data_IF_020645004301
#
_entry.id   IF_020645004301
#
_cell.length_a   1.000
_cell.length_b   1.000
_cell.length_c   1.000
_cell.angle_alpha   90.00
_cell.angle_beta   90.00
_cell.angle_gamma   90.00
#
_symmetry.space_group_name_H-M   'P 1'
#
loop_
_entity.id
_entity.type
_entity.pdbx_description
1 polymer ?
#
# COMPACT_ATOMS: atom_id res chain seq x y z
N UNK A 1 8.54 -1.67 -15.87
CA UNK A 1 7.93 0.25 -15.03
C UNK A 1 6.56 0.25 -14.43
N UNK A 2 6.40 0.51 -12.84
CA UNK A 2 5.27 0.61 -12.23
C UNK A 2 4.55 1.72 -12.50
N UNK A 3 3.12 1.74 -13.06
CA UNK A 3 2.09 2.86 -13.10
C UNK A 3 1.85 3.39 -12.09
N UNK A 4 2.30 3.19 -11.11
CA UNK A 4 1.42 3.38 -9.62
C UNK A 4 1.77 5.50 -9.83
N UNK A 5 0.92 5.63 -9.57
CA UNK A 5 1.33 7.53 -9.27
C UNK A 5 2.59 7.86 -8.56
N UNK A 6 3.34 8.94 -8.35
CA UNK A 6 4.62 9.31 -7.68
C UNK A 6 4.07 9.81 -6.54
N UNK A 7 4.61 9.71 -5.41
CA UNK A 7 3.59 10.40 -4.21
C UNK A 7 4.98 11.26 -4.01
N UNK A 8 4.02 12.53 -3.65
CA UNK A 8 5.17 13.97 -3.59
C UNK A 8 5.10 14.10 -1.77
N UNK A 9 6.53 14.67 -1.87
CA UNK A 9 7.01 14.81 -0.09
C UNK A 9 5.84 15.85 0.30
N UNK A 10 4.77 16.74 -0.74
CA UNK A 10 4.00 17.87 -0.01
C UNK A 10 2.51 16.66 0.20
N UNK A 11 2.40 15.72 -0.74
CA UNK A 11 1.06 14.43 -0.15
C UNK A 11 1.48 14.01 0.78
N UNK A 12 2.54 13.60 0.88
CA UNK A 12 2.75 12.83 2.26
C UNK A 12 3.00 13.61 3.64
N UNK A 13 3.29 15.10 3.69
CA UNK A 13 3.13 15.82 4.75
C UNK A 13 1.73 15.92 4.94
N UNK A 14 0.98 16.37 3.96
CA UNK A 14 -0.55 16.62 3.59
C UNK A 14 -1.31 15.66 4.80
N UNK A 15 -1.12 13.92 3.98
CA UNK A 15 -1.55 12.81 4.83
C UNK A 15 -1.36 12.62 6.27
N UNK A 16 0.01 12.66 6.70
CA UNK A 16 0.24 12.99 7.72
C UNK A 16 -0.35 13.97 8.65
N UNK A 17 -0.14 14.95 8.23
CA UNK A 17 -0.87 16.39 9.18
C UNK A 17 -2.89 16.24 9.26
N UNK A 18 -2.97 15.32 8.32
CA UNK A 18 -4.72 14.67 8.35
C UNK A 18 -4.67 13.64 9.31
N UNK A 19 -3.83 12.74 9.44
CA UNK A 19 -4.11 11.77 10.46
C UNK A 19 -3.68 12.19 11.91
N UNK A 20 -2.72 13.30 12.18
CA UNK A 20 -2.42 13.93 13.28
C UNK A 20 -4.13 15.13 14.04
N UNK A 21 -4.19 15.35 12.92
CA UNK A 21 -5.55 16.78 13.03
C UNK A 21 -7.02 15.89 13.76
N UNK A 22 -7.03 14.79 12.35
CA UNK A 22 -8.65 14.37 12.88
C UNK A 22 -7.89 12.62 13.70
N UNK A 23 -7.20 12.40 13.93
CA UNK A 23 -6.85 10.81 14.92
C UNK A 23 -6.93 9.92 13.82
N UNK A 24 -6.27 8.60 14.29
CA UNK A 24 -6.23 7.33 12.98
C UNK A 24 -7.41 6.70 13.17
N UNK A 25 -8.10 6.24 14.01
CA UNK A 25 -9.60 5.96 14.04
C UNK A 25 -11.06 6.43 13.21
N UNK A 26 -10.83 7.85 13.22
CA UNK A 26 -11.62 8.83 12.12
C UNK A 26 -10.94 8.22 10.44
N UNK A 27 -9.83 8.83 10.21
CA UNK A 27 -9.23 8.53 8.86
C UNK A 27 -9.34 6.81 8.61
N UNK A 28 -8.97 5.88 9.46
CA UNK A 28 -9.17 4.61 8.99
C UNK A 28 -10.74 4.09 8.84
N UNK A 29 -11.45 4.67 9.15
CA UNK A 29 -13.07 4.32 8.87
C UNK A 29 -12.95 4.85 7.39
N UNK A 30 -12.61 6.00 7.25
CA UNK A 30 -12.96 6.84 6.22
C UNK A 30 -12.12 5.50 5.02
N UNK A 31 -10.80 5.07 5.14
CA UNK A 31 -10.02 4.51 4.48
C UNK A 31 -10.41 2.59 3.95
N UNK A 32 -10.70 2.35 5.03
CA UNK A 32 -11.56 1.00 5.11
C UNK A 32 -12.98 0.73 4.42
N UNK A 33 -13.64 1.80 4.60
CA UNK A 33 -14.88 1.71 3.73
C UNK A 33 -13.98 2.06 2.14
N UNK A 34 -13.39 3.17 1.67
CA UNK A 34 -13.18 2.81 0.50
C UNK A 34 -12.50 1.25 -0.34
N UNK A 35 -10.91 0.81 0.54
CA UNK A 35 -10.93 -0.08 0.35
C UNK A 35 -12.01 -1.19 0.42
N UNK A 36 -12.72 -1.51 1.00
CA UNK A 36 -13.91 -2.60 1.31
C UNK A 36 -14.75 -2.47 -0.02
N UNK A 37 -14.81 -1.07 -0.51
CA UNK A 37 -15.73 -1.35 -2.04
C UNK A 37 -14.50 -1.21 -3.08
N UNK A 38 -13.69 -0.60 -3.47
CA UNK A 38 -12.50 -0.73 -4.57
C UNK A 38 -11.82 -2.03 -4.39
N UNK A 39 -11.20 -2.33 -3.54
CA UNK A 39 -9.57 -3.23 -3.03
C UNK A 39 -10.36 -4.01 -2.00
N UNK A 40 -11.20 -5.02 -2.31
CA UNK A 40 -11.18 -6.10 -1.16
C UNK A 40 -10.15 -6.62 -0.43
N UNK A 41 -9.78 -7.39 -1.75
CA UNK A 41 -8.59 -8.45 -1.45
C UNK A 41 -7.32 -7.87 -1.05
N UNK A 42 -6.76 -6.33 -1.33
CA UNK A 42 -5.51 -5.35 -0.98
C UNK A 42 -6.08 -5.29 0.62
N UNK A 43 -7.04 -5.03 0.98
CA UNK A 43 -7.86 -4.64 2.88
C UNK A 43 -7.35 -6.58 3.45
N UNK A 44 -8.01 -7.55 2.83
CA UNK A 44 -7.67 -8.46 3.72
C UNK A 44 -6.91 -8.77 3.89
N UNK A 45 -5.45 -8.87 2.85
CA UNK A 45 -3.95 -8.68 2.72
C UNK A 45 -3.23 -7.76 4.11
N UNK A 46 -3.52 -6.63 3.81
CA UNK A 46 -3.57 -6.03 4.52
C UNK A 46 -3.62 -6.26 6.53
N UNK A 47 -4.99 -6.43 6.69
CA UNK A 47 -5.42 -6.92 8.10
C UNK A 47 -4.56 -8.47 8.41
N UNK A 48 -4.20 -9.15 7.39
CA UNK A 48 -3.68 -10.55 7.72
C UNK A 48 -2.19 -10.28 8.14
N UNK A 49 -1.85 -9.34 7.78
CA UNK A 49 -0.43 -8.65 7.88
C UNK A 49 -0.35 -7.76 8.87
N UNK A 50 -1.51 -7.09 9.15
CA UNK A 50 -1.54 -6.53 10.46
C UNK A 50 -1.91 -7.09 11.61
N UNK A 51 -2.64 -8.40 11.61
CA UNK A 51 -2.73 -9.75 12.83
C UNK A 51 -1.39 -9.86 12.62
N UNK A 52 -0.56 -10.63 11.81
CA UNK A 52 0.57 -11.37 12.17
C UNK A 52 1.73 -10.62 12.80
N UNK A 53 1.80 -9.19 12.14
CA UNK A 53 2.78 -8.49 13.22
C UNK A 53 2.79 -7.65 14.26
N UNK A 54 1.41 -8.39 14.90
CA UNK A 54 0.72 -7.54 15.71
C UNK A 54 0.72 -6.54 15.98
N UNK A 55 0.10 -5.43 17.13
CA UNK A 55 -0.14 -4.15 17.25
C UNK A 55 -1.28 -3.74 16.08
N UNK A 56 -2.20 -4.81 15.51
CA UNK A 56 -3.12 -4.48 14.35
C UNK A 56 -4.00 -3.18 14.02
N UNK A 57 -4.39 -2.55 15.03
CA UNK A 57 -5.05 -1.16 14.85
C UNK A 57 -4.21 -0.21 14.35
N UNK A 58 -2.86 -0.18 15.02
CA UNK A 58 -1.64 0.45 14.61
C UNK A 58 -0.97 0.18 13.47
N UNK A 59 -0.60 -0.88 13.33
CA UNK A 59 -0.04 -1.79 11.82
C UNK A 59 -0.99 -1.27 10.63
N UNK A 60 -2.68 -1.03 10.78
CA UNK A 60 -3.67 -1.16 10.09
C UNK A 60 -3.53 0.72 9.56
N UNK A 61 -3.34 0.95 10.69
CA UNK A 61 -3.12 3.02 10.59
C UNK A 61 -2.30 3.35 9.36
N UNK A 62 -0.51 2.61 9.79
CA UNK A 62 0.20 2.87 9.02
C UNK A 62 0.26 2.40 7.03
N UNK A 63 -0.88 1.04 7.12
CA UNK A 63 -1.14 0.85 5.74
C UNK A 63 -2.32 2.08 5.44
N UNK A 64 -2.86 2.29 6.04
CA UNK A 64 -3.81 3.61 5.50
C UNK A 64 -3.46 4.75 5.18
N UNK A 65 -2.46 5.14 5.87
CA UNK A 65 -1.67 6.32 5.74
C UNK A 65 -1.14 6.20 4.17
N UNK A 66 -0.28 4.87 3.92
CA UNK A 66 0.41 4.55 2.78
C UNK A 66 -0.46 4.52 1.42
N UNK A 67 -1.96 3.70 1.72
CA UNK A 67 -2.68 3.30 0.63
C UNK A 67 -3.49 5.19 0.40
N UNK A 68 -4.12 5.70 1.80
CA UNK A 68 -4.33 7.44 1.52
C UNK A 68 -3.47 8.06 0.61
N UNK A 69 -2.30 8.10 0.57
CA UNK A 69 -1.46 9.13 0.00
C UNK A 69 -1.26 8.97 -1.60
N UNK A 70 -1.33 7.08 -2.00
CA UNK A 70 -1.13 6.80 -3.24
C UNK A 70 -2.58 7.19 -3.86
N UNK A 71 -4.01 6.82 -3.41
CA UNK A 71 -5.00 7.16 -3.61
C UNK A 71 -5.20 8.49 -3.77
N UNK A 72 -4.43 9.44 -3.04
CA UNK A 72 -4.89 11.04 -3.45
C UNK A 72 -4.35 11.29 -4.64
N UNK A 73 -2.71 10.72 -5.00
CA UNK A 73 -2.11 11.21 -6.08
C UNK A 73 -2.64 10.67 -7.41
N UNK A 74 -3.00 9.12 -6.87
CA UNK A 74 -3.93 8.75 -8.39
C UNK A 74 -5.12 9.68 -8.74
N UNK A 75 -6.27 10.05 -7.89
CA UNK A 75 -7.37 11.07 -8.33
C UNK A 75 -6.55 12.34 -8.57
N UNK A 76 -5.44 12.72 -8.11
CA UNK A 76 -5.11 14.12 -9.06
C UNK A 76 -4.58 14.27 -10.19
N UNK A 77 -3.73 12.89 -10.50
CA UNK A 77 -3.33 12.15 -11.97
C UNK A 77 -4.90 12.60 -12.96
N UNK A 78 -6.12 11.54 -12.15
CA UNK A 78 -7.17 11.31 -13.54
C UNK A 78 -8.29 13.09 -13.65
N UNK A 79 -7.56 13.92 -12.72
CA UNK A 79 -8.92 14.77 -12.30
C UNK A 79 -10.08 14.64 -11.89
N UNK A 80 -9.77 13.80 -10.97
CA UNK A 80 -11.49 13.50 -10.15
C UNK A 80 -10.50 13.19 -8.91
N UNK A 81 -11.15 14.16 -7.77
CA UNK A 81 -11.68 13.90 -6.17
C UNK A 81 -11.72 12.61 -5.50
N UNK A 82 -12.61 12.18 -5.89
CA UNK A 82 -12.73 10.30 -5.54
C UNK A 82 -11.64 9.29 -5.78
N UNK A 83 -11.69 8.30 -4.32
CA UNK A 83 -10.87 7.49 -4.21
C UNK A 83 -10.69 6.39 -4.97
N UNK A 84 -11.24 6.32 -5.86
CA UNK A 84 -11.14 5.28 -6.87
C UNK A 84 -10.52 5.02 -7.83
N UNK A 85 -8.98 5.36 -7.77
CA UNK A 85 -8.36 5.14 -9.28
C UNK A 85 -6.50 4.82 -8.89
N UNK A 86 -6.90 3.56 -7.87
CA UNK A 86 -5.64 2.51 -7.58
C UNK A 86 -6.47 1.42 -8.39
N UNK A 87 -4.87 0.61 -9.01
CA UNK A 87 -5.97 -0.84 -9.19
C UNK A 87 -5.78 -1.32 -8.55
N UNK A 88 -7.72 -2.43 -8.90
CA UNK A 88 -8.32 -3.01 -8.54
C UNK A 88 -7.92 -4.47 -8.16
N UNK A 89 -7.11 -4.85 -6.88
CA UNK A 89 -6.15 -6.10 -6.67
C UNK A 89 -7.30 -7.41 -6.95
N UNK A 90 -7.46 -7.99 -7.91
CA UNK A 90 -8.07 -8.81 -8.19
C UNK A 90 -7.71 -10.27 -7.59
N UNK A 91 -8.12 -11.32 -7.38
CA UNK A 91 -7.76 -12.81 -6.40
C UNK A 91 -6.63 -13.31 -7.55
N UNK A 92 -6.49 -13.32 -8.78
CA UNK A 92 -5.49 -13.88 -9.47
C UNK A 92 -4.59 -13.03 -9.25
N UNK A 93 -4.26 -11.76 -9.39
CA UNK A 93 -3.22 -10.71 -8.38
C UNK A 93 -2.48 -11.69 -7.42
N UNK A 94 -3.57 -11.61 -6.52
CA UNK A 94 -3.09 -12.13 -4.82
C UNK A 94 -2.40 -13.80 -5.40
N UNK A 95 -3.03 -14.61 -6.16
CA UNK A 95 -2.33 -16.02 -6.50
C UNK A 95 -0.97 -15.88 -6.75
N UNK A 96 -0.60 -14.52 -7.39
CA UNK A 96 0.44 -14.36 -8.22
C UNK A 96 1.57 -14.33 -7.58
N UNK A 97 1.23 -13.28 -6.59
CA UNK A 97 1.75 -12.92 -5.37
C UNK A 97 2.26 -14.04 -4.21
N UNK A 98 0.90 -15.15 -4.17
CA UNK A 98 1.81 -16.16 -3.38
C UNK A 98 2.48 -17.07 -4.08
N UNK A 99 2.83 -16.96 -5.41
CA UNK A 99 3.62 -18.02 -6.45
C UNK A 99 4.71 -17.30 -6.35
N UNK A 100 4.78 -16.28 -6.08
CA UNK A 100 5.98 -15.54 -6.48
C UNK A 100 6.97 -15.17 -5.16
N UNK A 101 6.35 -15.81 -4.12
CA UNK A 101 6.65 -15.79 -2.52
C UNK A 101 6.85 -17.55 -2.76
N UNK A 102 6.43 -17.78 -2.95
CA UNK A 102 6.81 -19.63 -3.06
C UNK A 102 8.04 -20.06 -3.62
N UNK A 103 7.85 -19.17 -5.05
CA UNK A 103 9.00 -19.31 -5.76
C UNK A 103 10.42 -18.58 -5.44
N UNK A 104 10.73 -17.75 -4.79
CA UNK A 104 11.50 -17.10 -4.32
C UNK A 104 11.83 -16.72 -2.75
N UNK A 105 10.84 -17.29 -1.97
CA UNK A 105 11.29 -16.90 -0.64
C UNK A 105 10.73 -15.66 -0.30
N UNK A 106 9.96 -15.35 1.34
CA UNK A 106 9.68 -13.90 1.61
C UNK A 106 10.66 -13.06 1.71
N UNK A 107 11.71 -13.43 1.78
CA UNK A 107 12.90 -12.11 1.80
C UNK A 107 13.09 -11.99 0.77
N UNK A 108 13.55 -12.73 -0.44
CA UNK A 108 14.15 -11.90 -1.79
C UNK A 108 13.04 -11.67 -2.34
N UNK A 109 11.42 -11.53 -2.36
CA UNK A 109 10.63 -11.18 -2.63
C UNK A 109 10.71 -9.88 -1.54
N UNK A 110 10.15 -8.93 -0.50
CA UNK A 110 10.17 -8.23 0.63
C UNK A 110 11.51 -7.44 -0.25
N UNK A 111 12.74 -7.97 -0.36
CA UNK A 111 14.15 -6.68 -0.59
C UNK A 111 13.06 -6.26 -2.45
N UNK A 112 13.15 -7.44 -3.37
CA UNK A 112 13.16 -6.79 -4.53
C UNK A 112 12.06 -5.72 -4.25
N UNK A 113 10.43 -6.09 -3.74
CA UNK A 113 9.56 -5.30 -3.85
C UNK A 113 10.00 -3.71 -3.27
N UNK A 114 10.61 -3.98 -2.67
CA UNK A 114 11.13 -2.71 -1.32
C UNK A 114 12.27 -1.23 -2.52
N UNK A 115 13.09 -2.42 -3.07
CA UNK A 115 13.77 -2.14 -3.98
C UNK A 115 13.35 -1.12 -5.21
N UNK A 116 12.12 -2.16 -5.69
CA UNK A 116 10.93 -1.21 -6.59
C UNK A 116 10.25 -0.04 -6.00
N UNK A 117 10.03 -0.28 -4.38
CA UNK A 117 9.12 1.01 -4.08
C UNK A 117 10.43 2.13 -3.87
N UNK A 118 11.40 2.09 -3.08
CA UNK A 118 12.43 3.00 -3.19
C UNK A 118 12.59 4.18 -4.43
N UNK A 119 12.74 2.39 -5.34
CA UNK A 119 13.42 3.57 -7.02
C UNK A 119 11.64 4.23 -7.83
N UNK A 120 11.21 4.32 -7.32
CA UNK A 120 9.37 4.34 -7.79
C UNK A 120 8.73 5.42 -7.09
N UNK A 121 8.44 5.15 -5.44
CA UNK A 121 8.00 5.78 -4.97
C UNK A 121 9.22 6.30 -3.34
N UNK A 122 10.20 6.95 -3.57
CA UNK A 122 10.82 7.01 -2.24
C UNK A 122 10.07 7.78 -1.29
N UNK A 123 9.12 9.05 -1.64
CA UNK A 123 8.15 9.13 -0.29
C UNK A 123 7.99 8.12 0.56
N UNK A 124 7.05 7.81 -0.19
CA UNK A 124 6.36 6.42 0.09
C UNK A 124 7.39 5.03 1.33
N UNK A 125 8.41 5.27 0.66
CA UNK A 125 9.27 3.95 1.27
C UNK A 125 9.96 4.73 2.35
N UNK A 126 9.93 6.68 2.11
CA UNK A 126 10.60 6.93 3.51
C UNK A 126 9.43 6.88 4.50
N UNK A 127 8.29 7.51 4.32
CA UNK A 127 6.97 7.16 5.20
C UNK A 127 7.02 5.34 5.64
N UNK A 128 6.88 4.44 4.83
CA UNK A 128 7.49 2.90 5.59
C UNK A 128 8.46 3.08 6.18
N UNK A 129 9.54 3.26 6.25
CA UNK A 129 10.90 3.21 7.08
C UNK A 129 10.20 4.00 8.82
N UNK A 130 9.54 5.27 7.87
CA UNK A 130 9.62 5.98 9.32
C UNK A 130 9.03 5.51 10.32
N UNK A 131 7.39 4.79 9.69
CA UNK A 131 6.55 3.63 10.39
C UNK A 131 7.08 2.48 10.95
N UNK A 132 7.91 2.05 10.72
CA UNK A 132 8.30 0.94 10.57
C UNK A 132 9.40 0.77 11.55
N UNK A 133 10.40 2.21 11.82
CA UNK A 133 11.10 2.30 12.68
C UNK A 133 10.93 2.49 14.55
N UNK A 134 9.38 2.78 14.42
CA UNK A 134 8.75 2.82 15.35
C UNK A 134 7.67 1.59 16.45
N UNK A 135 8.26 0.28 15.45
CA UNK A 135 7.83 -1.25 15.96
C UNK A 135 8.96 -2.13 16.32
N UNK A 136 8.49 -2.70 17.03
CA UNK A 136 9.65 -3.58 17.62
C UNK A 136 10.08 -4.91 16.04
N UNK A 137 8.93 -4.96 15.74
CA UNK A 137 9.25 -6.22 14.77
C UNK A 137 8.85 -4.85 13.05
N UNK A 138 9.82 -4.41 12.99
CA UNK A 138 10.51 -3.81 11.96
C UNK A 138 10.59 -4.84 10.37
N UNK A 139 10.92 -5.78 10.66
CA UNK A 139 10.92 -6.56 9.22
C UNK A 139 9.70 -6.73 8.97
N UNK A 140 8.58 -7.24 9.34
CA UNK A 140 6.80 -7.93 9.48
C UNK A 140 6.33 -6.55 8.74
N UNK A 141 6.48 -5.50 9.48
CA UNK A 141 6.25 -4.13 9.05
C UNK A 141 6.00 -3.80 7.75
N UNK A 142 8.03 -4.12 7.21
CA UNK A 142 8.08 -3.34 5.64
C UNK A 142 7.99 -5.09 4.97
N UNK A 143 7.72 -5.74 5.36
CA UNK A 143 7.03 -6.73 4.45
C UNK A 143 5.65 -6.78 4.33
N UNK A 144 4.62 -6.15 5.13
CA UNK A 144 3.29 -5.37 4.92
C UNK A 144 3.23 -4.39 3.85
N UNK A 145 4.46 -3.60 4.17
CA UNK A 145 4.50 -2.39 2.87
C UNK A 145 5.02 -3.01 1.68
N UNK A 146 5.85 -3.62 1.20
CA UNK A 146 6.60 -4.51 -0.01
C UNK A 146 5.00 -4.86 -0.24
N UNK A 147 4.63 -6.22 0.39
CA UNK A 147 3.63 -6.67 -0.50
C UNK A 147 2.00 -5.88 -0.76
N UNK A 148 1.63 -5.05 0.02
CA UNK A 148 0.83 -3.78 -0.34
C UNK A 148 1.40 -3.09 -2.05
N UNK A 149 2.57 -2.51 -2.06
CA UNK A 149 3.17 -2.00 -2.88
C UNK A 149 2.93 -2.90 -4.00
N UNK A 150 3.81 -3.86 -3.97
CA UNK A 150 3.86 -5.29 -4.81
C UNK A 150 2.11 -5.27 -5.68
N UNK A 151 1.18 -5.50 -4.87
CA UNK A 151 -0.14 -6.03 -5.29
C UNK A 151 -0.20 -5.33 -6.43
N UNK A 152 -0.72 -3.89 -5.93
CA UNK A 152 -0.97 -2.77 -7.22
C UNK A 152 -0.15 -2.43 -8.18
N UNK A 153 0.91 -2.68 -7.93
CA UNK A 153 2.13 -2.74 -8.88
C UNK A 153 2.01 -4.06 -10.21
N UNK A 154 1.20 -5.24 -9.51
CA UNK A 154 1.28 -6.21 -10.68
C UNK A 154 0.13 -6.04 -11.17
N UNK A 155 -1.28 -5.81 -10.56
CA UNK A 155 -2.21 -5.39 -10.55
C UNK A 155 -2.62 -4.62 -11.80
N UNK A 156 -1.53 -3.40 -11.59
CA UNK A 156 -1.20 -2.15 -12.82
C UNK A 156 -0.82 -2.99 -13.92
N UNK A 157 -0.17 -3.60 -13.81
CA UNK A 157 0.52 -4.42 -15.12
C UNK A 157 -0.34 -4.80 -16.18
N UNK A 158 -1.35 -5.79 -15.27
CA UNK A 158 -2.39 -7.04 -15.77
C UNK A 158 -3.39 -6.45 -16.34
N UNK A 159 -3.76 -4.86 -15.61
CA UNK A 159 -5.34 -4.77 -16.86
C UNK A 159 -4.43 -3.63 -17.94
N UNK A 160 -3.54 -3.53 -17.90
CA UNK A 160 -2.54 -2.64 -19.05
C UNK A 160 -2.36 -4.10 -20.43
N UNK A 161 -2.49 -5.34 -19.75
CA UNK A 161 -2.01 -6.48 -20.83
C UNK A 161 -3.18 -6.81 -21.23
N UNK A 162 -4.71 -6.36 -20.57
CA UNK A 162 -6.19 -6.35 -20.93
C UNK A 162 -6.43 -5.71 -21.94
N UNK A 163 -6.05 -4.49 -21.82
CA UNK A 163 -6.15 -3.12 -23.06
C UNK A 163 -5.60 -3.39 -24.43
N UNK A 164 -4.46 -4.27 -24.45
CA UNK A 164 -3.66 -4.38 -26.13
C UNK A 164 -3.79 -5.70 -26.08
#
# INVERSE_FOLDING_TARGET
MSFLPHVSALTRERIAREFDDLGPDACMMEIVDAMRRDNPELLEMAQKCAEDVGEAPRVMAGFGMFYKALAFEAAVALGHQTMSALPRVAPETREKIVREIDEHGAEAFTVRSLDNLERTNPELMQMAHQFGARHADYLGVMQGFALMHRSLVVQSGADKSKLH
#
